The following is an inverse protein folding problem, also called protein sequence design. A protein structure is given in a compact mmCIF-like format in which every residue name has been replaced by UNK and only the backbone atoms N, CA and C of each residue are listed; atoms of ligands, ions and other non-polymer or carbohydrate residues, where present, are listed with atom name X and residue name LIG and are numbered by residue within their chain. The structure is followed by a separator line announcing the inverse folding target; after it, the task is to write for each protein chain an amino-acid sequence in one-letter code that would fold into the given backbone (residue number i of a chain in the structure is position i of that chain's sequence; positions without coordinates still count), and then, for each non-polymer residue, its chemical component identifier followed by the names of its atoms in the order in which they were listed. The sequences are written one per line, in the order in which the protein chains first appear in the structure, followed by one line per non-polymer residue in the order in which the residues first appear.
data_IF_061334620138
#
_entry.id   IF_061334620138
#
_cell.length_a   1.000
_cell.length_b   1.000
_cell.length_c   1.000
_cell.angle_alpha   90.00
_cell.angle_beta   90.00
_cell.angle_gamma   90.00
#
_symmetry.space_group_name_H-M   'P 1'
#
loop_
_entity.id
_entity.type
_entity.pdbx_description
1 polymer ?
#
# COMPACT_ATOMS: atom_id res chain seq x y z
N UNK A 1 -28.03 -0.87 -5.05
CA UNK A 1 -27.09 -0.65 -6.11
C UNK A 1 -26.69 -2.14 -6.81
N UNK A 2 -26.11 -2.04 -7.82
CA UNK A 2 -25.86 -2.62 -8.88
C UNK A 2 -24.24 -3.82 -8.27
N UNK A 3 -24.02 -4.57 -8.12
CA UNK A 3 -23.15 -5.65 -8.08
C UNK A 3 -22.39 -5.92 -9.12
N UNK A 4 -20.72 -6.20 -9.34
CA UNK A 4 -20.11 -6.08 -10.18
C UNK A 4 -20.03 -7.55 -11.11
N UNK A 5 -21.02 -8.64 -9.93
CA UNK A 5 -21.53 -9.83 -10.25
C UNK A 5 -22.38 -9.73 -12.11
N UNK A 6 -23.00 -8.48 -11.70
CA UNK A 6 -24.24 -8.09 -12.57
C UNK A 6 -23.77 -7.63 -14.08
N UNK A 7 -22.59 -7.25 -13.88
CA UNK A 7 -22.20 -5.99 -15.20
C UNK A 7 -21.95 -6.92 -16.28
N UNK A 8 -21.99 -6.22 -17.58
CA UNK A 8 -21.20 -7.41 -18.74
C UNK A 8 -20.12 -8.03 -18.23
N UNK A 9 -19.89 -9.22 -19.12
CA UNK A 9 -18.78 -10.06 -19.01
C UNK A 9 -17.53 -9.75 -19.22
N UNK A 10 -17.68 -8.98 -20.22
CA UNK A 10 -16.10 -8.42 -20.49
C UNK A 10 -15.69 -7.21 -20.34
N UNK A 11 -16.63 -6.41 -19.21
CA UNK A 11 -16.28 -5.64 -18.22
C UNK A 11 -15.79 -6.18 -17.21
N UNK A 12 -16.29 -7.00 -16.57
CA UNK A 12 -15.78 -8.07 -15.45
C UNK A 12 -14.66 -8.81 -15.74
N UNK A 13 -14.10 -9.47 -16.80
CA UNK A 13 -13.05 -9.91 -17.79
C UNK A 13 -11.71 -8.84 -17.49
N UNK A 14 -12.20 -7.65 -18.21
CA UNK A 14 -11.64 -6.46 -17.33
C UNK A 14 -10.88 -6.28 -16.33
N UNK A 15 -11.58 -5.82 -15.08
CA UNK A 15 -11.55 -5.63 -14.05
C UNK A 15 -11.01 -6.65 -13.42
N UNK A 16 -11.05 -8.19 -13.93
CA UNK A 16 -10.29 -9.13 -13.05
C UNK A 16 -8.87 -9.42 -13.75
N UNK A 17 -7.93 -8.37 -14.96
CA UNK A 17 -7.57 -8.46 -15.37
C UNK A 17 -6.48 -7.11 -14.57
N UNK A 18 -7.45 -5.96 -14.42
CA UNK A 18 -6.81 -5.55 -13.62
C UNK A 18 -6.78 -5.74 -12.74
N UNK A 19 -7.14 -6.31 -11.71
CA UNK A 19 -6.69 -6.42 -10.23
C UNK A 19 -5.68 -7.24 -10.29
N UNK A 20 -5.48 -8.40 -10.95
CA UNK A 20 -4.52 -9.38 -10.75
C UNK A 20 -2.68 -8.25 -11.12
N UNK A 21 -2.96 -7.84 -11.98
CA UNK A 21 -1.78 -6.52 -12.80
C UNK A 21 -1.57 -6.17 -11.56
N UNK A 22 -2.52 -5.00 -10.70
CA UNK A 22 -2.51 -4.31 -9.41
C UNK A 22 -1.42 -4.72 -8.44
N UNK A 23 -2.57 -5.83 -8.25
CA UNK A 23 -2.13 -6.87 -6.90
C UNK A 23 -0.83 -7.36 -7.04
N UNK A 24 -0.28 -7.90 -8.02
CA UNK A 24 1.38 -8.32 -8.91
C UNK A 24 2.09 -7.05 -8.48
N UNK A 25 2.06 -6.10 -9.00
CA UNK A 25 2.63 -4.87 -8.50
C UNK A 25 2.81 -4.34 -7.28
N UNK A 26 2.03 -4.45 -6.26
CA UNK A 26 1.67 -4.61 -5.12
C UNK A 26 2.75 -5.37 -4.43
N UNK A 27 2.39 -6.55 -4.46
CA UNK A 27 3.30 -7.79 -4.10
C UNK A 27 4.80 -7.68 -4.32
N UNK A 28 5.59 -6.70 -5.83
CA UNK A 28 6.54 -6.34 -6.23
C UNK A 28 7.26 -5.19 -5.45
N UNK A 29 6.47 -4.37 -4.96
CA UNK A 29 6.51 -3.35 -4.04
C UNK A 29 7.01 -3.88 -2.63
N UNK A 30 6.21 -4.99 -1.93
CA UNK A 30 6.15 -5.24 -0.61
C UNK A 30 7.67 -6.06 -0.81
N UNK A 31 8.32 -6.73 -1.70
CA UNK A 31 9.21 -7.48 -2.20
C UNK A 31 10.38 -6.62 -1.73
N UNK A 32 10.50 -5.20 -2.83
CA UNK A 32 11.20 -4.77 -2.83
C UNK A 32 11.88 -3.66 -1.13
N UNK A 33 10.49 -3.42 -0.62
CA UNK A 33 10.68 -2.98 0.80
C UNK A 33 11.21 -3.96 1.55
N UNK A 34 10.83 -4.97 1.59
CA UNK A 34 11.52 -6.38 2.33
C UNK A 34 13.13 -6.43 1.75
N UNK A 35 13.55 -6.53 0.89
CA UNK A 35 15.16 -6.40 0.72
C UNK A 35 15.17 -4.84 1.37
N UNK A 36 15.04 -3.91 1.21
CA UNK A 36 15.37 -3.04 1.94
C UNK A 36 15.63 -2.85 3.19
N UNK A 37 14.73 -3.14 3.99
CA UNK A 37 14.23 -2.86 4.84
C UNK A 37 14.03 -4.08 6.53
N UNK A 38 14.38 -5.23 5.57
CA UNK A 38 14.14 -6.72 5.96
C UNK A 38 12.83 -6.74 6.91
N UNK A 39 12.22 -5.31 6.49
CA UNK A 39 10.46 -5.08 7.28
C UNK A 39 10.65 -5.57 8.73
N UNK A 40 11.28 -4.38 9.50
CA UNK A 40 12.05 -4.65 10.54
C UNK A 40 12.25 -2.92 10.72
N UNK A 41 11.45 -2.52 11.89
CA UNK A 41 11.89 -1.48 12.46
C UNK A 41 13.26 -0.89 12.71
N UNK A 42 14.29 -1.44 12.29
CA UNK A 42 15.78 -1.09 12.97
C UNK A 42 15.83 -0.90 11.33
N UNK A 43 15.80 -2.05 10.55
CA UNK A 43 16.31 -2.03 8.98
C UNK A 43 15.27 -0.56 8.08
N UNK A 44 14.15 -0.20 8.86
CA UNK A 44 13.47 0.98 7.97
C UNK A 44 14.42 2.20 9.12
N UNK A 45 15.01 2.39 9.88
CA UNK A 45 15.79 3.32 10.40
C UNK A 45 16.97 3.65 9.70
N UNK A 46 17.70 2.47 9.50
CA UNK A 46 18.82 1.67 8.65
C UNK A 46 18.45 2.72 7.25
N UNK A 47 17.49 2.00 6.29
CA UNK A 47 17.47 2.63 4.88
C UNK A 47 17.10 4.22 4.75
N UNK A 48 16.40 4.76 5.74
CA UNK A 48 16.59 6.40 5.77
C UNK A 48 17.51 7.08 6.20
N UNK A 49 18.13 6.49 7.79
CA UNK A 49 18.84 7.43 8.28
C UNK A 49 20.78 6.69 8.25
N UNK A 50 21.11 5.79 7.39
CA UNK A 50 22.01 5.18 7.12
C UNK A 50 22.59 3.91 8.26
N UNK A 51 23.37 3.35 7.86
CA UNK A 51 24.15 2.38 8.82
C UNK A 51 24.71 3.23 10.40
N UNK A 52 24.82 2.88 11.57
CA UNK A 52 25.14 3.23 12.70
C UNK A 52 26.91 3.10 12.59
N UNK A 53 27.69 4.10 12.73
CA UNK A 53 29.23 3.68 12.51
C UNK A 53 29.63 3.25 13.58
N UNK A 54 28.79 2.57 14.92
CA UNK A 54 28.96 2.10 15.74
C UNK A 54 28.74 0.49 16.01
N UNK A 55 28.14 0.16 14.76
CA UNK A 55 27.05 -1.16 14.69
C UNK A 55 28.18 -2.54 14.00
N UNK A 56 28.41 -3.04 14.37
CA UNK A 56 29.40 -4.33 13.39
C UNK A 56 29.00 -4.46 12.02
N UNK A 57 30.17 -4.20 11.50
CA UNK A 57 29.98 -3.97 9.57
C UNK A 57 30.14 -5.44 9.22
N UNK A 58 29.30 -6.20 9.92
CA UNK A 58 28.86 -7.36 8.72
C UNK A 58 27.99 -7.57 7.77
N UNK A 59 27.03 -6.36 7.90
CA UNK A 59 25.82 -5.88 6.57
C UNK A 59 26.39 -4.85 5.90
N UNK A 60 25.99 -4.92 4.30
CA UNK A 60 26.21 -3.86 3.67
C UNK A 60 25.75 -2.11 4.22
N UNK A 61 27.25 -1.50 3.92
CA UNK A 61 27.16 0.04 4.64
C UNK A 61 26.11 0.79 3.68
N UNK A 62 24.84 1.24 4.67
CA UNK A 62 24.08 2.10 3.91
C UNK A 62 23.94 3.19 4.20
N UNK A 63 24.11 4.69 2.57
CA UNK A 63 24.06 5.85 2.85
C UNK A 63 22.48 6.38 3.30
N UNK A 64 22.75 7.36 4.13
CA UNK A 64 20.92 8.44 4.52
C UNK A 64 20.96 8.62 3.90
N UNK A 65 19.41 8.92 3.01
CA UNK A 65 18.45 9.31 2.17
C UNK A 65 18.73 10.51 2.18
N UNK A 66 18.62 10.43 0.71
CA UNK A 66 18.69 12.65 0.75
C UNK A 66 17.22 13.38 0.33
N UNK A 67 17.24 14.34 0.79
CA UNK A 67 16.13 15.47 0.19
C UNK A 67 15.23 14.78 -1.00
N UNK A 68 16.54 14.48 -1.85
CA UNK A 68 15.81 14.08 -3.11
C UNK A 68 15.53 12.94 -3.62
N UNK A 69 16.06 11.88 -2.97
CA UNK A 69 15.59 10.60 -3.07
C UNK A 69 14.09 10.39 -2.38
N UNK A 70 14.23 11.39 -1.13
CA UNK A 70 12.86 11.11 -0.58
C UNK A 70 11.86 11.82 -1.23
N UNK A 71 11.94 13.21 -1.72
CA UNK A 71 10.86 13.72 -2.81
C UNK A 71 10.86 13.02 -3.95
N UNK A 72 11.56 12.25 -4.24
CA UNK A 72 11.36 11.34 -5.53
C UNK A 72 10.54 10.29 -5.42
N UNK A 73 11.09 9.41 -4.37
CA UNK A 73 10.16 8.33 -3.48
C UNK A 73 8.73 8.98 -3.34
N UNK A 74 8.27 9.48 -2.55
CA UNK A 74 7.40 10.14 -2.02
C UNK A 74 6.05 11.21 -3.12
N UNK A 75 6.73 11.41 -4.21
CA UNK A 75 5.95 11.88 -5.68
C UNK A 75 5.69 10.88 -6.46
N UNK A 76 6.24 9.85 -6.64
CA UNK A 76 5.95 8.40 -7.33
C UNK A 76 4.83 7.75 -6.58
N UNK A 77 5.04 7.68 -5.33
CA UNK A 77 4.49 6.69 -4.39
C UNK A 77 3.13 7.22 -4.07
N UNK A 78 2.67 8.63 -3.86
CA UNK A 78 1.77 9.81 -3.45
C UNK A 78 0.90 9.70 -5.02
N UNK A 79 1.34 10.15 -6.19
CA UNK A 79 0.49 9.90 -7.23
C UNK A 79 0.19 8.78 -7.90
N UNK A 80 0.98 7.47 -7.94
CA UNK A 80 1.16 6.11 -8.16
C UNK A 80 0.02 5.47 -7.53
N UNK A 81 0.39 5.18 -6.38
CA UNK A 81 -0.30 4.43 -4.97
C UNK A 81 -2.10 5.08 -4.85
N UNK A 82 -2.29 6.66 -4.64
CA UNK A 82 -3.14 7.17 -4.74
C UNK A 82 -3.97 7.15 -6.01
N UNK A 83 -3.70 6.61 -7.26
CA UNK A 83 -4.24 6.56 -8.52
C UNK A 83 -5.28 4.87 -8.37
N UNK A 84 -3.81 4.13 -7.50
CA UNK A 84 -4.22 3.11 -7.82
C UNK A 84 -5.13 2.33 -6.42
N UNK A 85 -5.08 3.40 -5.16
CA UNK A 85 -6.27 3.18 -4.35
C UNK A 85 -7.62 3.60 -4.40
N UNK A 86 -7.19 4.58 -5.31
CA UNK A 86 -8.63 5.39 -5.86
C UNK A 86 -9.62 5.21 -6.31
N UNK A 87 -8.89 4.04 -7.90
CA UNK A 87 -9.73 3.13 -8.50
C UNK A 87 -10.64 1.78 -7.86
N UNK A 88 -9.19 1.28 -7.37
CA UNK A 88 -9.56 -0.03 -6.31
C UNK A 88 -10.72 0.17 -5.73
N UNK A 89 -11.04 1.29 -4.47
CA UNK A 89 -11.88 1.56 -3.47
C UNK A 89 -13.27 1.71 -4.46
N UNK A 90 -13.13 2.88 -5.86
CA UNK A 90 -14.16 2.66 -6.54
C UNK A 90 -14.64 1.62 -7.08
N UNK A 91 -13.81 0.48 -7.21
CA UNK A 91 -14.70 -1.09 -7.26
C UNK A 91 -15.35 -1.35 -6.54
N UNK A 92 -14.53 -1.34 -5.49
CA UNK A 92 -14.94 -2.29 -4.30
C UNK A 92 -16.14 -1.62 -3.91
N UNK A 93 -16.26 -0.02 -4.11
CA UNK A 93 -17.94 0.52 -3.75
C UNK A 93 -18.91 -0.61 -4.37
N UNK A 94 -18.96 -0.74 -5.57
CA UNK A 94 -20.11 -2.29 -6.30
C UNK A 94 -19.38 -3.42 -5.35
N UNK A 95 -18.66 -3.43 -5.10
CA UNK A 95 -19.18 -4.86 -4.09
C UNK A 95 -20.12 -5.25 -2.89
N UNK A 96 -20.69 -6.47 -2.64
CA UNK A 96 -21.78 -6.33 -1.82
C UNK A 96 -21.51 -6.86 -0.16
N UNK A 97 -19.73 -6.81 -0.42
CA UNK A 97 -19.44 -7.69 1.28
C UNK A 97 -19.66 -6.80 2.48
N UNK A 98 -19.47 -5.38 2.99
CA UNK A 98 -20.01 -4.71 3.53
C UNK A 98 -20.60 -3.80 3.89
N UNK A 99 -21.46 -3.51 4.97
CA UNK A 99 -22.13 -1.86 5.12
C UNK A 99 -21.33 -0.80 4.92
N UNK A 100 -22.73 0.15 4.41
CA UNK A 100 -21.97 1.78 3.78
C UNK A 100 -20.99 2.28 4.64
N UNK A 101 -21.01 2.01 6.06
CA UNK A 101 -20.08 3.05 7.03
C UNK A 101 -18.80 1.98 6.92
N UNK A 102 -18.30 0.95 7.00
CA UNK A 102 -17.40 0.24 6.68
C UNK A 102 -16.78 0.13 5.24
N UNK A 103 -17.44 0.04 4.31
CA UNK A 103 -16.98 0.08 3.09
C UNK A 103 -16.19 1.53 2.69
N UNK A 104 -16.43 2.89 3.26
CA UNK A 104 -15.82 3.82 3.62
C UNK A 104 -15.13 4.04 4.09
N UNK A 105 -14.68 3.13 5.10
CA UNK A 105 -14.24 3.22 6.35
C UNK A 105 -12.08 2.43 5.49
N UNK A 106 -12.92 1.70 4.81
CA UNK A 106 -12.05 0.34 3.87
C UNK A 106 -11.21 1.44 2.54
N UNK A 107 -12.45 1.78 2.28
CA UNK A 107 -11.64 2.81 0.63
C UNK A 107 -10.90 3.89 1.64
N UNK A 108 -10.98 4.71 2.42
CA UNK A 108 -10.78 5.61 2.89
C UNK A 108 -8.83 5.52 3.72
N UNK A 109 -9.07 4.08 3.84
CA UNK A 109 -7.79 3.61 4.49
C UNK A 109 -6.91 3.74 4.32
N UNK A 110 -6.38 3.52 3.04
CA UNK A 110 -5.39 2.89 2.28
C UNK A 110 -4.54 4.43 1.96
N UNK A 111 -5.35 4.99 1.57
CA UNK A 111 -5.36 6.56 0.74
C UNK A 111 -4.81 7.45 2.56
N UNK A 112 -5.17 7.37 3.42
CA UNK A 112 -4.81 8.08 4.74
C UNK A 112 -3.41 7.43 5.41
N UNK A 113 -3.38 5.93 5.24
CA UNK A 113 -1.97 5.48 5.26
C UNK A 113 -0.86 5.50 4.37
N UNK A 114 -1.34 5.80 3.09
CA UNK A 114 -0.60 6.72 2.46
C UNK A 114 0.40 7.84 2.56
N UNK A 115 -0.35 8.88 3.37
CA UNK A 115 0.18 9.72 3.54
C UNK A 115 1.28 9.76 5.50
N UNK A 116 0.35 8.80 5.90
CA UNK A 116 1.12 8.80 7.45
C UNK A 116 2.42 7.59 7.27
N UNK A 117 2.68 6.92 6.50
CA UNK A 117 3.36 6.38 6.01
C UNK A 117 5.01 6.77 5.53
N UNK A 118 4.34 8.03 4.27
CA UNK A 118 5.21 8.69 3.34
C UNK A 118 5.72 9.93 4.39
N UNK A 119 4.82 10.36 5.28
CA UNK A 119 4.64 11.48 6.35
C UNK A 119 6.10 11.07 7.35
N UNK A 120 5.30 9.83 7.64
CA UNK A 120 6.55 9.27 9.02
C UNK A 120 7.79 9.04 8.32
N UNK A 121 7.93 8.94 7.20
CA UNK A 121 9.39 8.75 6.49
C UNK A 121 10.20 10.08 6.66
N UNK A 122 9.38 11.06 5.99
CA UNK A 122 10.02 12.64 5.91
C UNK A 122 10.54 12.82 7.34
N UNK A 123 9.67 12.38 8.42
CA UNK A 123 9.97 12.86 10.06
C UNK A 123 10.99 11.92 10.30
N UNK A 124 11.11 11.11 10.30
CA UNK A 124 12.14 9.64 10.56
C UNK A 124 13.84 10.53 9.90
N UNK A 125 13.49 10.78 8.73
CA UNK A 125 14.80 11.14 8.18
C UNK A 125 15.45 12.89 8.68
N UNK A 126 14.45 13.51 9.18
CA UNK A 126 14.74 15.07 9.57
C UNK A 126 15.12 15.55 10.84
N UNK A 127 13.81 14.65 12.08
CA UNK A 127 13.18 15.24 13.00
C UNK A 127 14.41 13.74 14.39
N UNK A 128 15.54 14.27 14.71
CA UNK A 128 16.68 13.30 15.34
C UNK A 128 15.43 12.83 16.99
N UNK A 129 15.89 12.02 17.15
CA UNK A 129 15.37 11.09 18.41
C UNK A 129 14.19 10.64 18.10
N UNK A 130 13.51 11.03 17.08
CA UNK A 130 11.76 10.15 16.60
C UNK A 130 12.47 9.21 16.06
N UNK A 131 13.16 8.16 16.15
CA UNK A 131 13.67 6.76 15.97
C UNK A 131 12.27 5.55 15.89
N UNK A 132 11.03 6.20 16.61
CA UNK A 132 9.91 5.43 17.08
C UNK A 132 9.08 5.30 16.27
N UNK A 133 9.10 6.52 15.44
CA UNK A 133 8.14 6.49 14.20
C UNK A 133 7.98 5.26 13.56
N UNK A 134 9.03 4.39 13.18
CA UNK A 134 9.09 3.31 12.31
C UNK A 134 8.38 2.40 12.63
N UNK A 135 7.83 2.24 13.52
CA UNK A 135 6.56 1.21 14.13
C UNK A 135 5.05 1.70 13.88
N UNK A 136 5.16 3.29 13.57
CA UNK A 136 3.87 3.89 13.34
C UNK A 136 4.05 3.78 11.32
N UNK A 137 5.13 4.03 10.79
CA UNK A 137 5.56 3.82 9.67
C UNK A 137 5.42 2.38 8.83
N UNK A 138 5.65 1.34 10.02
CA UNK A 138 5.29 0.00 9.41
C UNK A 138 3.99 -0.17 9.64
N UNK A 139 3.26 0.21 10.72
CA UNK A 139 1.85 -0.17 11.49
C UNK A 139 0.78 0.22 10.03
N UNK A 140 1.26 1.70 9.95
CA UNK A 140 0.44 2.30 8.53
C UNK A 140 0.74 1.43 6.83
N UNK A 141 1.80 1.22 6.78
CA UNK A 141 2.37 0.02 5.83
C UNK A 141 1.49 -1.12 5.20
N UNK A 142 1.42 -1.43 7.04
CA UNK A 142 0.79 -3.03 7.04
C UNK A 142 -0.76 -2.99 7.00
N UNK A 143 -1.32 -1.62 7.27
CA UNK A 143 -2.56 -1.89 7.55
C UNK A 143 -2.86 -1.38 5.88
N UNK A 144 -2.40 -0.55 4.88
CA UNK A 144 -2.66 -0.34 3.14
C UNK A 144 -2.55 -1.60 2.50
N UNK A 145 -1.67 -2.19 3.02
CA UNK A 145 -1.57 -3.83 2.15
C UNK A 145 -2.82 -4.61 2.67
N UNK A 146 -3.56 -4.50 3.70
CA UNK A 146 -4.47 -5.40 4.49
C UNK A 146 -5.62 -4.69 3.43
N UNK A 147 -5.77 -3.75 3.97
CA UNK A 147 -7.15 -3.10 2.98
C UNK A 147 -7.54 -3.44 1.54
N UNK A 148 -5.86 -2.83 0.94
CA UNK A 148 -6.08 -3.07 -0.70
C UNK A 148 -6.20 -4.85 -0.68
N UNK A 149 -5.58 -5.57 0.19
CA UNK A 149 -5.86 -6.97 -0.47
C UNK A 149 -7.17 -7.22 0.09
N UNK A 150 -7.86 -7.04 0.87
CA UNK A 150 -9.19 -7.18 1.27
C UNK A 150 -10.43 -6.85 0.03
N UNK A 151 -9.93 -5.44 -0.21
CA UNK A 151 -10.38 -5.00 -1.76
C UNK A 151 -10.92 -5.90 -2.44
N UNK A 152 -8.98 -6.16 -3.07
CA UNK A 152 -9.15 -6.92 -3.92
C UNK A 152 -9.80 -8.24 -4.07
N UNK A 153 -9.24 -9.04 -3.29
CA UNK A 153 -10.43 -10.64 -3.09
C UNK A 153 -11.62 -9.74 -2.72
N UNK A 154 -12.09 -9.06 -2.43
CA UNK A 154 -13.91 -8.97 -2.47
C UNK A 154 -13.73 -8.28 -4.13
N UNK A 155 -13.40 -7.67 -5.07
CA UNK A 155 -13.57 -7.54 -6.37
C UNK A 155 -13.07 -8.89 -7.21
N UNK A 156 -11.92 -9.35 -7.23
CA UNK A 156 -11.86 -10.77 -7.42
C UNK A 156 -13.15 -11.63 -7.61
N UNK A 157 -13.44 -11.99 -6.32
CA UNK A 157 -14.97 -12.52 -6.14
C UNK A 157 -15.95 -12.56 -6.76
N UNK A 158 -16.40 -11.14 -6.58
CA UNK A 158 -17.18 -10.79 -7.76
C UNK A 158 -17.37 -10.64 -8.92
N UNK A 159 -16.12 -10.56 -9.75
CA UNK A 159 -15.87 -10.86 -11.22
C UNK A 159 -15.68 -12.23 -11.62
N UNK A 160 -15.95 -13.45 -10.20
CA UNK A 160 -15.67 -14.22 -11.25
C UNK A 160 -17.47 -14.94 -10.85
N UNK A 161 -17.76 -14.75 -9.57
CA UNK A 161 -19.05 -14.96 -9.21
C UNK A 161 -20.21 -14.75 -10.81
N UNK A 162 -21.23 -15.69 -10.95
CA UNK A 162 -22.20 -15.56 -12.27
C UNK A 162 -23.48 -14.95 -11.50
N UNK A 163 -23.64 -13.97 -12.05
CA UNK A 163 -24.99 -12.84 -11.64
C UNK A 163 -25.91 -14.19 -11.67
N UNK A 164 -26.93 -14.33 -10.92
CA UNK A 164 -28.39 -14.82 -11.15
C UNK A 164 -28.84 -13.71 -12.58
N UNK A 165 -28.93 -13.64 -13.55
CA UNK A 165 -29.87 -13.83 -14.73
C UNK A 165 -30.87 -12.78 -14.80
N UNK A 166 -30.94 -11.58 -14.38
CA UNK A 166 -32.76 -11.02 -14.41
C UNK A 166 -33.35 -11.63 -15.74
#
# INVERSE_FOLDING_TARGET
MMLIRQWPAAIRRFIFIYMLITTTGLMIGLAFVRNETNLSSAGIREHYNGTDPQDDLNDDIKFEKSAKDLLLTTHNHILGLSSVFFITAALFWFTGWFSETWRLVIMAEPLVALVTTFGGIWVLRFISGMEWITWFIMLSGLSMFITFGLMSVAILTETIRKGKSA
#
